data_IF_160307445777
#
_entry.id   IF_160307445777
#
_cell.length_a   1.000
_cell.length_b   1.000
_cell.length_c   1.000
_cell.angle_alpha   90.00
_cell.angle_beta   90.00
_cell.angle_gamma   90.00
#
_symmetry.space_group_name_H-M   'P 1'
#
loop_
_entity.id
_entity.type
_entity.pdbx_description
1 polymer ?
#
# COMPACT_ATOMS: atom_id res chain seq x y z
N UNK A 1 4.74 -14.52 -13.66
CA UNK A 1 5.13 -13.63 -14.70
C UNK A 1 6.20 -12.79 -13.59
N UNK A 2 4.97 -11.96 -12.48
CA UNK A 2 5.67 -11.24 -11.47
C UNK A 2 7.02 -11.35 -11.20
N UNK A 3 6.90 -12.54 -10.38
CA UNK A 3 8.57 -13.02 -9.67
C UNK A 3 9.81 -13.15 -10.82
N UNK A 4 9.99 -13.51 -12.05
CA UNK A 4 10.10 -13.22 -13.14
C UNK A 4 10.98 -11.40 -13.50
N UNK A 5 9.69 -10.90 -13.70
CA UNK A 5 9.67 -9.67 -13.61
C UNK A 5 10.81 -8.88 -12.25
N UNK A 6 10.60 -9.12 -11.19
CA UNK A 6 11.16 -8.87 -10.45
C UNK A 6 12.85 -9.07 -9.91
N UNK A 7 12.61 -10.31 -10.46
CA UNK A 7 14.35 -10.73 -10.46
C UNK A 7 14.99 -10.03 -11.64
N UNK A 8 14.67 -9.09 -12.26
CA UNK A 8 14.97 -8.34 -13.46
C UNK A 8 15.63 -6.79 -12.60
N UNK A 9 17.10 -6.78 -12.92
CA UNK A 9 18.14 -5.73 -12.59
C UNK A 9 17.78 -4.41 -13.70
N UNK A 10 16.14 -4.04 -13.61
CA UNK A 10 16.19 -2.71 -13.86
C UNK A 10 16.46 -1.92 -13.38
N UNK A 11 16.95 -0.14 -14.51
CA UNK A 11 16.95 0.34 -13.62
C UNK A 11 16.04 1.09 -13.58
N UNK A 12 15.45 1.28 -12.26
CA UNK A 12 14.18 2.06 -11.36
C UNK A 12 14.64 3.01 -10.37
N UNK A 13 13.64 3.54 -10.09
CA UNK A 13 13.59 5.01 -9.05
C UNK A 13 13.48 4.46 -7.79
N UNK A 14 14.39 4.50 -6.72
CA UNK A 14 14.12 3.98 -5.46
C UNK A 14 12.83 4.47 -4.79
N UNK A 15 11.74 3.57 -4.13
CA UNK A 15 10.83 3.49 -3.57
C UNK A 15 11.56 4.27 -2.25
N UNK A 16 10.04 5.54 -1.38
CA UNK A 16 10.36 5.67 -0.21
C UNK A 16 9.06 5.51 0.32
N UNK A 17 8.83 4.48 1.13
CA UNK A 17 7.16 4.90 1.80
C UNK A 17 6.49 5.87 2.37
N UNK A 18 7.49 6.55 3.05
CA UNK A 18 7.58 7.68 4.23
C UNK A 18 7.06 9.34 3.46
N UNK A 19 7.97 9.44 2.18
CA UNK A 19 7.50 10.62 1.60
C UNK A 19 6.00 10.59 0.64
N UNK A 20 6.35 9.19 0.13
CA UNK A 20 4.59 8.88 -0.69
C UNK A 20 3.50 9.29 0.41
N UNK A 21 3.79 8.46 1.46
CA UNK A 21 2.54 8.30 2.23
C UNK A 21 2.00 9.61 2.52
N UNK A 22 2.94 10.73 3.03
CA UNK A 22 3.02 11.81 3.35
C UNK A 22 1.87 12.77 2.45
N UNK A 23 2.31 12.58 0.95
CA UNK A 23 2.21 12.99 -0.10
C UNK A 23 1.00 12.94 -0.76
N UNK A 24 0.67 11.55 -0.43
CA UNK A 24 -0.33 11.15 -1.27
C UNK A 24 -1.77 11.13 0.14
N UNK A 25 -1.83 10.66 1.06
CA UNK A 25 -2.73 11.04 2.37
C UNK A 25 -2.76 12.07 2.97
N UNK A 26 -1.81 12.94 3.13
CA UNK A 26 -1.68 14.18 4.39
C UNK A 26 -1.97 15.37 3.17
N UNK A 27 -1.17 15.43 2.07
CA UNK A 27 -1.14 16.89 1.66
C UNK A 27 -1.94 16.83 0.71
N UNK A 28 -2.50 15.52 -0.07
CA UNK A 28 -3.88 15.66 -1.03
C UNK A 28 -5.08 15.43 -0.89
N UNK A 29 -5.11 15.42 0.91
CA UNK A 29 -6.82 15.16 1.44
C UNK A 29 -6.66 17.09 2.14
N UNK A 30 -5.50 17.45 1.89
CA UNK A 30 -5.08 19.29 1.90
C UNK A 30 -5.64 19.62 3.29
N UNK A 31 -5.16 19.23 4.57
CA UNK A 31 -5.48 20.10 6.07
C UNK A 31 -4.04 19.50 6.30
N UNK A 32 -3.12 19.65 6.10
CA UNK A 32 -1.90 19.65 7.39
C UNK A 32 -2.24 19.65 9.01
N UNK A 33 -2.91 19.40 9.70
CA UNK A 33 -3.45 19.39 10.90
C UNK A 33 -2.00 19.15 12.27
N UNK A 34 -2.02 19.43 13.23
CA UNK A 34 -1.79 18.61 14.17
C UNK A 34 -1.79 17.15 14.79
N UNK A 35 -3.15 16.92 14.35
CA UNK A 35 -3.71 15.11 14.26
C UNK A 35 -2.64 14.77 13.10
N UNK A 36 -2.20 15.27 11.80
CA UNK A 36 -2.24 15.12 10.84
C UNK A 36 -0.44 14.72 10.88
N UNK A 37 0.00 15.85 12.01
CA UNK A 37 1.95 15.91 12.15
C UNK A 37 1.98 14.52 13.08
N UNK A 38 1.15 14.44 14.17
CA UNK A 38 0.97 12.94 15.24
C UNK A 38 0.99 11.85 14.51
N UNK A 39 -0.17 11.92 13.57
CA UNK A 39 -0.52 10.15 12.58
C UNK A 39 0.69 9.63 12.20
N UNK A 40 1.22 11.22 11.32
CA UNK A 40 2.90 11.15 10.32
C UNK A 40 3.95 10.35 11.19
N UNK A 41 4.33 11.07 12.65
CA UNK A 41 4.99 10.68 12.90
C UNK A 41 5.02 9.16 13.74
N UNK A 42 3.71 8.68 14.06
CA UNK A 42 3.81 6.99 14.37
C UNK A 42 3.55 6.59 13.51
N UNK A 43 3.32 7.07 12.19
CA UNK A 43 4.02 6.43 10.87
C UNK A 43 4.74 5.75 10.63
N UNK A 44 5.90 6.98 11.00
CA UNK A 44 7.41 6.63 10.54
C UNK A 44 8.29 5.49 11.61
N UNK A 45 7.53 5.89 12.84
CA UNK A 45 7.88 4.74 13.70
C UNK A 45 7.21 3.11 13.35
N UNK A 46 6.42 3.13 12.78
CA UNK A 46 5.74 1.96 12.31
C UNK A 46 6.94 1.30 11.01
N UNK A 47 6.96 2.17 10.50
CA UNK A 47 7.80 1.84 8.71
C UNK A 47 9.01 1.14 9.74
N UNK A 48 9.63 1.83 10.37
CA UNK A 48 11.35 1.57 11.17
C UNK A 48 11.45 0.09 11.63
N UNK A 49 10.31 -0.23 12.28
CA UNK A 49 10.18 -1.53 13.13
C UNK A 49 9.58 -2.39 12.09
N UNK A 50 8.89 -2.30 11.33
CA UNK A 50 8.26 -3.51 10.09
C UNK A 50 8.84 -3.27 9.03
N UNK A 51 10.05 -2.76 8.31
CA UNK A 51 10.73 -3.04 7.27
C UNK A 51 11.84 -3.14 7.24
N UNK A 52 12.78 -3.94 8.74
CA UNK A 52 14.23 -4.41 8.59
C UNK A 52 14.49 -5.79 7.98
N UNK A 53 15.29 -5.42 6.78
CA UNK A 53 15.92 -6.68 6.99
C UNK A 53 15.34 -7.31 5.06
N UNK A 54 13.75 -6.16 4.69
CA UNK A 54 13.09 -6.66 3.26
C UNK A 54 14.13 -6.10 2.17
N UNK A 55 14.05 -6.89 1.32
CA UNK A 55 14.99 -7.02 -0.40
C UNK A 55 14.26 -5.57 -1.08
N UNK A 56 14.52 -5.55 -2.14
CA UNK A 56 14.45 -4.33 -2.85
C UNK A 56 14.41 -4.70 -4.01
N UNK A 57 13.06 -5.23 -5.04
CA UNK A 57 13.51 -5.50 -6.48
C UNK A 57 12.93 -4.61 -7.17
N UNK A 58 13.22 -4.78 -8.62
CA UNK A 58 12.30 -3.97 -9.31
C UNK A 58 10.61 -4.33 -9.54
N UNK A 59 10.01 -3.65 -8.80
CA UNK A 59 8.55 -3.51 -8.59
C UNK A 59 7.84 -3.01 -9.85
N UNK A 60 6.86 -3.17 -10.07
CA UNK A 60 5.73 -2.75 -10.96
C UNK A 60 5.54 -1.43 -10.67
N UNK A 61 5.13 -1.48 -9.64
CA UNK A 61 4.55 0.28 -8.67
C UNK A 61 3.21 0.29 -8.98
N UNK A 62 2.46 0.10 -9.78
CA UNK A 62 1.17 0.04 -10.11
C UNK A 62 0.39 -1.39 -10.58
N UNK A 63 0.62 -2.57 -10.04
CA UNK A 63 0.11 -3.46 -10.57
C UNK A 63 -1.41 -4.02 -10.41
N UNK A 64 -2.58 -3.43 -10.30
CA UNK A 64 -3.27 -3.68 -10.27
C UNK A 64 -4.20 -5.16 -11.43
N UNK A 65 -5.14 -5.79 -11.42
CA UNK A 65 -5.63 -6.67 -12.37
C UNK A 65 -5.61 -5.93 -13.58
N UNK A 66 -6.22 -5.13 -13.85
CA UNK A 66 -6.23 -4.34 -15.31
C UNK A 66 -4.87 -4.04 -16.05
N UNK A 67 -4.03 -4.01 -15.20
CA UNK A 67 -2.52 -4.04 -16.16
C UNK A 67 -1.70 -5.27 -16.32
N UNK A 68 -2.64 -6.25 -16.24
CA UNK A 68 -2.03 -7.89 -16.36
C UNK A 68 -3.14 -8.43 -17.08
N UNK A 69 -2.66 -8.37 -18.60
CA UNK A 69 -3.72 -8.94 -19.44
C UNK A 69 -3.46 -10.76 -19.71
N UNK A 70 -4.49 -11.34 -20.45
CA UNK A 70 -3.92 -12.92 -21.25
C UNK A 70 -2.32 -13.06 -20.87
N UNK A 71 -2.45 -14.45 -20.51
CA UNK A 71 -1.52 -14.72 -20.32
C UNK A 71 -0.35 -14.83 -19.04
N UNK A 72 -0.93 -13.58 -18.44
CA UNK A 72 -0.48 -13.01 -17.46
C UNK A 72 0.83 -11.63 -17.86
N UNK A 73 0.72 -11.21 -18.96
CA UNK A 73 1.43 -10.42 -19.37
C UNK A 73 1.51 -9.04 -18.57
N UNK A 74 2.50 -8.55 -18.04
CA UNK A 74 2.42 -6.92 -17.17
C UNK A 74 2.29 -6.13 -18.64
N UNK A 75 2.01 -5.02 -18.47
CA UNK A 75 1.58 -3.63 -19.34
C UNK A 75 1.99 -2.89 -18.12
N UNK A 76 1.69 -1.27 -18.64
CA UNK A 76 2.01 0.06 -17.90
C UNK A 76 2.92 -0.02 -16.84
N UNK A 77 4.61 0.28 -17.61
CA UNK A 77 5.09 0.32 -16.64
C UNK A 77 5.67 1.32 -16.55
N UNK A 78 4.97 2.53 -16.10
CA UNK A 78 5.52 3.90 -16.26
C UNK A 78 5.72 4.21 -14.60
N UNK A 79 4.98 3.08 -13.87
CA UNK A 79 5.58 3.41 -12.12
C UNK A 79 6.49 2.74 -11.59
N UNK A 80 7.35 1.94 -12.92
CA UNK A 80 8.29 1.45 -12.05
C UNK A 80 9.27 1.60 -11.21
N UNK A 81 9.65 1.08 -10.11
CA UNK A 81 10.56 1.19 -9.30
C UNK A 81 11.13 0.28 -8.28
N UNK A 82 12.34 1.00 -7.56
CA UNK A 82 13.07 -0.30 -6.99
C UNK A 82 12.36 -0.28 -5.46
N UNK A 83 12.06 -1.32 -5.06
CA UNK A 83 10.86 -1.47 -3.94
C UNK A 83 10.80 -2.65 -3.54
N UNK A 84 10.10 -3.29 -2.04
CA UNK A 84 9.95 -4.67 -1.97
C UNK A 84 8.86 -4.96 -2.56
N UNK A 85 8.67 -6.73 -2.59
CA UNK A 85 8.26 -6.84 -3.85
C UNK A 85 6.43 -7.15 -3.19
N UNK A 86 6.42 -6.78 -1.84
CA UNK A 86 5.10 -6.68 -0.65
C UNK A 86 4.49 -5.46 -1.68
N UNK A 87 5.15 -4.43 -2.11
CA UNK A 87 3.85 -3.13 -2.53
C UNK A 87 3.40 -3.79 -3.98
N UNK A 88 3.77 -4.75 -4.32
CA UNK A 88 2.51 -4.72 -6.22
C UNK A 88 1.98 -6.28 -5.54
N UNK A 89 2.21 -7.00 -4.68
CA UNK A 89 1.46 -7.98 -4.06
C UNK A 89 0.71 -7.14 -3.14
N UNK A 90 -0.03 -6.36 -2.53
CA UNK A 90 -0.73 -5.56 -1.86
C UNK A 90 -1.35 -4.48 -3.12
N UNK A 91 -0.77 -4.34 -3.67
CA UNK A 91 -1.54 -3.42 -4.35
C UNK A 91 -2.67 -4.01 -5.73
N UNK A 92 -2.19 -5.64 -6.01
CA UNK A 92 -2.97 -6.29 -6.76
C UNK A 92 -4.06 -6.93 -5.94
N UNK A 93 -3.70 -7.69 -4.77
CA UNK A 93 -4.79 -8.48 -3.88
C UNK A 93 -5.34 -7.53 -2.98
N UNK A 94 -5.25 -6.34 -2.81
CA UNK A 94 -5.68 -5.39 -2.37
C UNK A 94 -6.91 -4.61 -2.69
N UNK A 95 -6.91 -5.04 -4.19
CA UNK A 95 -7.96 -4.54 -5.31
C UNK A 95 -9.43 -5.22 -4.86
N UNK A 96 -10.08 -4.23 -4.64
CA UNK A 96 -11.49 -4.58 -4.30
C UNK A 96 -12.46 -5.36 -5.43
N UNK A 97 -11.90 -5.08 -6.58
CA UNK A 97 -12.32 -5.81 -7.79
C UNK A 97 -12.19 -7.08 -8.22
N UNK A 98 -11.21 -7.46 -6.97
CA UNK A 98 -10.68 -9.01 -7.40
C UNK A 98 -11.31 -10.09 -6.83
N UNK A 99 -12.21 -10.05 -7.58
CA UNK A 99 -13.85 -11.38 -7.16
C UNK A 99 -14.01 -12.86 -8.31
N UNK A 100 -12.83 -12.61 -8.97
CA UNK A 100 -12.92 -13.89 -9.82
C UNK A 100 -11.77 -14.57 -9.22
N UNK A 101 -10.25 -14.35 -8.88
CA UNK A 101 -8.99 -15.21 -8.73
C UNK A 101 -8.88 -16.10 -7.77
N UNK A 102 -8.54 -16.62 -7.30
CA UNK A 102 -8.31 -17.77 -6.03
C UNK A 102 -6.58 -17.30 -5.71
N UNK A 103 -6.96 -15.70 -4.79
CA UNK A 103 -5.96 -15.16 -4.46
C UNK A 103 -5.35 -15.88 -3.57
N UNK A 104 -5.61 -16.56 -2.85
CA UNK A 104 -4.64 -17.64 -1.94
C UNK A 104 -3.70 -18.70 -2.40
N UNK A 105 -4.29 -18.99 -3.47
CA UNK A 105 -3.43 -20.09 -4.32
C UNK A 105 -2.11 -19.42 -5.22
N UNK A 106 -2.62 -17.84 -5.94
CA UNK A 106 -1.61 -17.13 -6.24
C UNK A 106 -0.51 -16.82 -5.68
N UNK A 107 -0.90 -16.06 -4.50
CA UNK A 107 -0.70 -15.44 -3.17
C UNK A 107 0.51 -16.48 -2.49
N UNK A 108 -0.04 -17.94 -2.46
CA UNK A 108 1.33 -18.74 -2.25
C UNK A 108 2.33 -19.43 -2.97
N UNK A 109 1.73 -19.24 -4.40
CA UNK A 109 3.14 -19.48 -5.27
C UNK A 109 3.60 -18.69 -5.87
N UNK A 110 3.46 -17.79 -5.19
CA UNK A 110 4.51 -16.31 -5.45
C UNK A 110 5.09 -16.47 -4.29
N UNK A 111 4.71 -16.50 -3.04
CA UNK A 111 5.77 -17.19 -1.86
C UNK A 111 6.41 -17.87 -1.89
N UNK A 112 6.39 -19.12 -2.43
CA UNK A 112 7.12 -19.98 -2.57
C UNK A 112 8.46 -19.89 -3.42
N UNK A 113 8.25 -19.22 -4.35
CA UNK A 113 8.92 -18.63 -5.64
C UNK A 113 10.45 -17.58 -5.08
N UNK A 114 10.12 -17.28 -4.41
CA UNK A 114 10.39 -15.69 -4.03
C UNK A 114 11.28 -16.35 -2.47
N UNK A 115 10.91 -17.07 -1.64
CA UNK A 115 11.12 -17.09 -0.37
C UNK A 115 10.90 -15.70 0.58
N UNK A 116 10.18 -14.83 0.21
CA UNK A 116 9.45 -13.72 0.88
C UNK A 116 9.01 -13.85 2.48
N UNK A 117 9.99 -13.31 3.15
CA UNK A 117 9.36 -12.53 4.81
C UNK A 117 8.22 -12.29 5.42
N UNK A 118 7.51 -12.60 6.20
CA UNK A 118 6.34 -12.21 6.49
C UNK A 118 6.27 -10.39 7.44
N UNK A 119 7.95 -10.40 7.56
CA UNK A 119 7.75 -8.82 8.39
C UNK A 119 7.16 -7.49 7.33
N UNK A 120 7.63 -7.76 5.93
CA UNK A 120 7.22 -6.47 5.22
C UNK A 120 5.47 -6.80 4.90
N UNK A 121 5.11 -8.01 5.27
CA UNK A 121 3.44 -8.35 4.71
C UNK A 121 2.47 -7.26 5.65
N UNK A 122 2.82 -7.05 6.58
CA UNK A 122 1.98 -5.88 8.02
C UNK A 122 2.26 -4.82 6.97
N UNK A 123 3.49 -4.67 6.82
CA UNK A 123 3.86 -2.94 6.48
C UNK A 123 3.14 -2.21 5.45
N UNK A 124 2.97 -3.47 4.44
CA UNK A 124 2.85 -2.86 2.79
C UNK A 124 0.89 -3.32 2.73
N UNK A 125 0.76 -4.51 3.34
CA UNK A 125 -1.17 -4.27 3.58
C UNK A 125 -1.64 -3.02 4.47
N UNK A 126 -0.88 -2.01 5.29
CA UNK A 126 -1.09 -1.08 5.86
C UNK A 126 -0.80 0.32 4.92
N UNK A 127 0.41 0.57 4.52
CA UNK A 127 0.95 1.41 3.75
C UNK A 127 0.40 1.65 2.11
N UNK A 128 0.07 0.44 1.66
CA UNK A 128 -0.73 0.51 0.31
C UNK A 128 -1.96 1.31 0.68
N UNK A 129 -3.22 0.63 1.41
CA UNK A 129 -4.25 1.10 1.81
C UNK A 129 -4.47 2.56 1.70
N UNK A 130 -3.28 3.04 2.91
CA UNK A 130 -3.21 4.27 3.44
C UNK A 130 -2.76 5.43 1.86
N UNK A 131 -2.23 4.91 0.68
CA UNK A 131 -1.97 5.31 0.06
C UNK A 131 -3.07 5.70 -1.24
N UNK A 132 -4.09 4.67 -1.04
CA UNK A 132 -5.26 4.38 -2.11
C UNK A 132 -5.85 5.41 -1.65
N UNK A 133 -6.29 5.56 -0.08
CA UNK A 133 -7.64 6.59 0.37
C UNK A 133 -6.69 7.67 -0.11
N UNK A 134 -5.80 8.01 0.10
CA UNK A 134 -5.29 9.26 -0.52
C UNK A 134 -5.26 9.76 -1.84
N UNK A 135 -5.05 8.93 -2.69
CA UNK A 135 -5.37 8.96 -4.06
C UNK A 135 -7.16 9.11 -5.00
N UNK A 136 -7.73 8.64 -4.22
CA UNK A 136 -9.48 8.44 -4.24
C UNK A 136 -9.66 9.39 -3.69
N UNK A 137 -9.42 10.33 -2.52
CA UNK A 137 -9.97 11.52 -1.54
C UNK A 137 -9.96 12.55 -2.64
N UNK A 138 -9.22 12.65 -4.07
CA UNK A 138 -8.99 13.88 -4.82
C UNK A 138 -10.59 14.35 -5.50
N UNK A 139 -11.07 15.21 -5.31
CA UNK A 139 -12.31 15.98 -5.68
C UNK A 139 -13.07 14.86 -5.52
N UNK A 140 -13.26 14.09 -4.08
CA UNK A 140 -14.32 13.51 -3.68
C UNK A 140 -14.98 12.32 -4.77
N UNK A 141 -14.31 11.83 -6.08
CA UNK A 141 -14.99 11.49 -6.94
C UNK A 141 -15.56 10.21 -7.15
N UNK A 142 -14.98 9.30 -5.38
CA UNK A 142 -14.58 7.94 -5.43
C UNK A 142 -15.03 7.72 -3.79
N UNK A 143 -16.21 8.15 -3.43
CA UNK A 143 -16.58 7.81 -1.98
C UNK A 143 -16.08 5.94 -1.28
N UNK A 144 -17.12 5.61 -2.20
CA UNK A 144 -16.85 4.01 -1.54
C UNK A 144 -15.72 3.38 -1.82
N UNK A 145 -14.28 3.48 -2.92
CA UNK A 145 -13.06 3.95 -2.64
C UNK A 145 -12.33 3.75 -1.23
N UNK A 146 -12.89 4.91 -0.78
CA UNK A 146 -12.24 5.82 0.02
C UNK A 146 -12.51 4.88 1.24
N UNK A 147 -13.88 4.59 1.30
CA UNK A 147 -14.59 4.04 2.86
C UNK A 147 -14.24 2.52 2.64
N UNK A 148 -14.09 1.96 1.24
CA UNK A 148 -13.59 0.80 1.48
C UNK A 148 -12.02 0.59 2.19
N UNK A 149 -10.98 1.47 1.18
CA UNK A 149 -9.58 1.40 1.69
C UNK A 149 -9.34 1.71 3.75
N UNK A 150 -10.45 2.63 3.65
CA UNK A 150 -10.57 3.19 5.06
C UNK A 150 -10.51 1.99 5.61
N UNK A 151 -11.89 1.26 5.60
CA UNK A 151 -12.12 0.17 6.79
C UNK A 151 -11.16 -0.87 6.72
N UNK A 152 -10.60 -1.20 5.69
CA UNK A 152 -9.75 -2.04 5.27
C UNK A 152 -8.56 -1.91 6.11
N UNK A 153 -7.86 -0.76 6.01
CA UNK A 153 -6.84 -0.22 6.28
C UNK A 153 -7.28 -0.33 8.41
N UNK A 154 -7.94 0.21 9.19
CA UNK A 154 -8.16 0.07 10.11
C UNK A 154 -8.62 -1.31 10.89
N UNK A 155 -8.84 -2.74 9.83
CA UNK A 155 -9.32 -3.99 10.05
C UNK A 155 -7.91 -4.25 10.25
N UNK A 156 -6.81 -4.11 9.16
CA UNK A 156 -5.36 -4.43 9.31
C UNK A 156 -4.92 -3.92 10.71
N UNK A 157 -4.58 -2.62 10.96
CA UNK A 157 -4.25 -2.09 12.21
C UNK A 157 -4.48 -3.00 13.16
N UNK A 158 -5.82 -3.18 13.58
CA UNK A 158 -6.44 -3.85 14.51
C UNK A 158 -6.12 -5.47 14.42
N UNK A 159 -6.13 -6.31 13.47
CA UNK A 159 -5.27 -7.57 13.16
C UNK A 159 -3.89 -8.01 13.73
N UNK A 160 -3.03 -6.86 13.36
CA UNK A 160 -1.61 -6.80 13.86
C UNK A 160 -1.45 -6.25 15.28
N UNK A 161 -1.98 -5.81 15.65
CA UNK A 161 -2.35 -5.19 17.21
C UNK A 161 -1.25 -4.06 16.90
N UNK A 162 -1.22 -2.95 15.99
CA UNK A 162 -1.23 -1.74 15.54
C UNK A 162 -2.25 -0.35 16.12
N UNK A 163 -2.40 -0.69 17.39
CA UNK A 163 -3.31 -0.28 17.95
C UNK A 163 -2.77 1.71 18.27
N UNK A 164 -1.63 1.92 18.75
CA UNK A 164 -1.43 3.17 18.45
C UNK A 164 -1.99 4.16 17.04
N UNK A 165 -1.58 3.08 16.13
CA UNK A 165 -1.33 3.28 14.87
C UNK A 165 -2.98 3.94 14.33
N UNK A 166 -3.75 2.62 15.07
CA UNK A 166 -5.17 2.88 14.49
C UNK A 166 -5.55 4.60 15.23
N UNK A 167 -5.31 4.24 16.55
CA UNK A 167 -5.97 5.52 16.87
C UNK A 167 -5.16 7.18 16.44
N UNK A 168 -4.45 7.24 16.13
CA UNK A 168 -3.60 8.02 15.63
C UNK A 168 -4.14 8.50 14.38
N UNK A 169 -4.64 7.49 13.19
CA UNK A 169 -5.64 7.22 12.05
C UNK A 169 -6.77 7.81 12.09
N UNK A 170 -7.37 7.04 13.43
CA UNK A 170 -9.09 7.54 13.41
C UNK A 170 -8.73 8.98 13.76
N UNK A 171 -8.45 9.76 14.86
CA UNK A 171 -8.09 11.49 15.04
C UNK A 171 -7.83 12.04 14.09
N UNK A 172 -6.64 11.71 13.14
CA UNK A 172 -6.87 12.52 11.94
C UNK A 172 -7.97 12.49 10.96
N UNK A 173 -8.74 11.39 10.73
CA UNK A 173 -9.64 11.57 9.78
C UNK A 173 -11.00 12.06 10.56
N UNK A 174 -10.83 12.19 11.85
CA UNK A 174 -12.17 13.03 12.52
C UNK A 174 -11.62 14.81 12.20
N UNK A 175 -10.35 14.86 12.60
CA UNK A 175 -9.90 16.34 11.98
C UNK A 175 -10.04 16.86 10.97
N UNK A 176 -10.27 15.67 10.01
CA UNK A 176 -10.38 16.26 8.36
C UNK A 176 -12.16 16.58 8.75
N UNK A 177 -12.67 15.54 8.58
CA UNK A 177 -14.67 15.90 9.05
C UNK A 177 -14.70 16.79 9.75
N UNK A 178 -14.22 17.45 10.77
CA UNK A 178 -14.89 18.74 11.72
C UNK A 178 -14.80 19.98 10.85
N UNK A 179 -13.66 19.86 10.10
CA UNK A 179 -13.29 21.19 9.34
C UNK A 179 -13.90 20.70 7.97
N UNK A 180 -14.45 20.17 7.56
CA UNK A 180 -14.78 19.64 6.19
C UNK A 180 -16.76 20.43 5.84
#
# INVERSE_FOLDING_TARGET
NLAKFHNLKLYSPPYNPIPEMKRRLIDRIGKTTKEAEIFFETYKEFHARRTLGEEYVTAHGDLYPSNVLEGGILIDFEKRMHACPWFDIETFFGAPYLQALNQKELLESYRTKRQLKDAGDIFYKIHVSLCQIGSFSIGNKHPVLVNYFTQRTKEKMYAYEEYNLKEKFDHYLESIREKA
#
